data_IF_611441246258
#
_entry.id   IF_611441246258
#
_cell.length_a   1.000
_cell.length_b   1.000
_cell.length_c   1.000
_cell.angle_alpha   90.00
_cell.angle_beta   90.00
_cell.angle_gamma   90.00
#
_symmetry.space_group_name_H-M   'P 1'
#
loop_
_entity.id
_entity.type
_entity.pdbx_description
1 polymer ?
#
# COMPACT_ATOMS: atom_id res chain seq x y z
N UNK A 1 -17.61 1.09 -2.25
CA UNK A 1 -16.51 0.87 -1.25
C UNK A 1 -14.95 0.90 -2.21
N UNK A 2 -14.14 1.62 -0.94
CA UNK A 2 -12.87 1.97 -2.00
C UNK A 2 -12.51 0.44 -2.22
N UNK A 3 -11.53 0.53 -3.32
CA UNK A 3 -10.10 -0.62 -3.50
C UNK A 3 -9.02 -0.44 -2.52
N UNK A 4 -8.81 -1.55 -1.95
CA UNK A 4 -7.44 -1.44 -0.80
C UNK A 4 -5.80 -1.81 -1.25
N UNK A 5 -5.29 -0.91 -0.90
CA UNK A 5 -3.85 -1.02 -1.66
C UNK A 5 -3.42 -1.49 -0.72
N UNK A 6 -2.15 -2.29 -0.45
CA UNK A 6 -1.50 -2.32 0.29
C UNK A 6 0.00 -1.95 -0.28
N UNK A 7 0.29 -1.20 0.47
CA UNK A 7 1.41 -0.42 0.82
C UNK A 7 2.99 -0.63 1.41
N UNK A 8 3.90 -0.97 1.35
CA UNK A 8 5.55 -1.39 2.11
C UNK A 8 6.21 -0.43 2.19
N UNK A 9 6.74 0.64 2.62
CA UNK A 9 7.59 1.54 2.47
C UNK A 9 9.49 0.76 3.17
N UNK A 10 9.98 0.26 2.76
CA UNK A 10 11.62 0.14 3.29
C UNK A 10 12.61 1.08 3.45
N UNK A 11 13.08 1.75 4.77
CA UNK A 11 13.98 3.11 4.89
C UNK A 11 15.21 1.96 4.54
N UNK A 12 16.34 2.84 4.16
CA UNK A 12 17.36 2.29 4.12
C UNK A 12 18.43 3.49 5.07
N UNK A 13 18.68 3.55 5.99
CA UNK A 13 19.27 4.24 6.95
C UNK A 13 19.98 3.22 7.97
N UNK A 14 20.44 4.25 9.24
CA UNK A 14 20.96 3.32 10.51
C UNK A 14 20.21 3.44 11.41
N UNK A 15 19.94 2.64 12.58
CA UNK A 15 18.64 2.79 13.49
C UNK A 15 18.47 4.22 13.78
N UNK A 16 18.86 4.73 14.08
CA UNK A 16 18.44 6.18 14.65
C UNK A 16 18.06 7.07 13.95
N UNK A 17 18.45 6.93 12.59
CA UNK A 17 17.88 8.07 11.58
C UNK A 17 16.41 7.36 11.50
N UNK A 18 16.34 5.78 10.95
CA UNK A 18 14.91 5.18 10.75
C UNK A 18 14.16 5.83 12.19
N UNK A 19 14.30 5.68 12.70
CA UNK A 19 13.55 6.14 14.11
C UNK A 19 13.55 7.40 14.47
N UNK A 20 13.75 8.70 14.14
CA UNK A 20 13.85 9.77 13.47
C UNK A 20 13.07 9.91 12.39
N UNK A 21 12.86 9.46 11.19
CA UNK A 21 12.02 9.23 10.30
C UNK A 21 10.94 9.13 11.05
N UNK A 22 10.29 7.42 11.12
CA UNK A 22 9.28 7.29 11.72
C UNK A 22 8.56 8.13 12.94
N UNK A 23 9.58 8.44 13.87
CA UNK A 23 8.65 9.48 14.60
C UNK A 23 8.35 10.46 13.86
N UNK A 24 8.98 11.26 13.23
CA UNK A 24 8.40 12.60 12.23
C UNK A 24 6.94 12.34 12.10
N UNK A 25 7.17 11.47 11.28
CA UNK A 25 5.87 11.09 9.98
C UNK A 25 4.50 9.93 10.92
N UNK A 26 5.14 9.25 12.11
CA UNK A 26 3.55 8.10 12.30
C UNK A 26 2.85 9.05 12.41
N UNK A 27 1.37 8.38 12.87
CA UNK A 27 0.17 9.09 13.00
C UNK A 27 0.00 9.06 14.51
N UNK A 28 -0.60 10.18 15.31
CA UNK A 28 -0.68 10.48 16.26
C UNK A 28 -1.42 9.43 17.52
N UNK A 29 -2.29 8.91 16.59
CA UNK A 29 -3.40 7.90 16.56
C UNK A 29 -2.88 6.60 16.90
N UNK A 30 -2.09 6.29 15.98
CA UNK A 30 -1.81 4.72 16.07
C UNK A 30 0.04 4.60 16.50
N UNK A 31 0.89 5.33 16.21
CA UNK A 31 1.94 5.41 16.69
C UNK A 31 3.15 4.81 15.80
N UNK A 32 4.51 4.62 16.10
CA UNK A 32 4.82 4.00 15.71
C UNK A 32 4.89 3.04 14.55
N UNK A 33 5.22 2.95 13.54
CA UNK A 33 4.53 1.65 12.83
C UNK A 33 3.60 2.43 11.66
N UNK A 34 3.47 3.52 12.07
CA UNK A 34 2.03 4.11 10.86
C UNK A 34 3.16 5.32 10.07
N UNK A 35 1.87 5.92 9.24
CA UNK A 35 2.88 7.23 8.19
C UNK A 35 1.32 8.31 8.27
N UNK A 36 1.45 9.34 8.58
CA UNK A 36 0.58 9.99 8.27
C UNK A 36 0.47 11.36 7.81
N UNK A 37 -0.05 10.98 5.98
CA UNK A 37 0.07 11.89 4.90
C UNK A 37 -0.01 13.76 5.25
N UNK A 38 -0.82 13.75 6.28
CA UNK A 38 -0.73 15.41 6.91
C UNK A 38 0.74 15.72 7.25
N UNK A 39 1.88 15.03 8.37
CA UNK A 39 2.49 15.77 8.99
C UNK A 39 3.68 15.72 7.04
N UNK A 40 3.36 14.89 6.17
CA UNK A 40 4.23 15.39 4.72
C UNK A 40 3.98 16.09 3.78
N UNK A 41 2.40 16.21 3.42
CA UNK A 41 1.76 17.82 2.71
C UNK A 41 0.83 17.59 3.19
N UNK A 42 0.76 18.29 4.14
CA UNK A 42 -0.31 18.98 4.80
C UNK A 42 -1.47 19.44 4.11
N UNK A 43 -2.98 19.97 4.27
CA UNK A 43 -3.81 20.06 3.67
C UNK A 43 -3.98 21.55 4.39
N UNK A 44 -4.17 22.89 3.49
CA UNK A 44 -4.94 24.10 3.96
C UNK A 44 -5.56 24.40 5.41
N UNK A 45 -5.48 25.03 6.22
CA UNK A 45 -6.39 25.09 7.56
C UNK A 45 -7.97 25.15 7.57
N UNK A 46 -8.06 26.10 6.49
CA UNK A 46 -9.71 26.40 6.20
C UNK A 46 -10.32 25.09 5.36
N UNK A 47 -9.89 24.14 5.09
CA UNK A 47 -10.34 22.89 4.24
C UNK A 47 -11.65 22.52 4.60
N UNK A 48 -12.70 21.96 4.48
CA UNK A 48 -13.93 21.24 4.66
C UNK A 48 -13.54 20.16 4.79
N UNK A 49 -13.53 19.69 5.88
CA UNK A 49 -13.34 17.48 6.21
C UNK A 49 -14.28 16.87 6.57
N UNK A 50 -15.42 17.15 6.19
CA UNK A 50 -16.69 16.90 6.21
C UNK A 50 -16.85 15.81 4.91
N UNK A 51 -18.12 15.05 5.12
CA UNK A 51 -18.93 14.32 4.08
C UNK A 51 -18.55 15.39 2.69
N UNK A 52 -18.39 14.58 1.98
CA UNK A 52 -18.74 15.80 0.31
C UNK A 52 -19.65 15.03 -0.09
N UNK A 53 -21.08 15.80 0.16
CA UNK A 53 -22.37 15.49 -1.06
C UNK A 53 -22.36 16.41 -2.10
N UNK A 54 -23.60 16.36 -2.64
CA UNK A 54 -23.79 17.34 -3.64
C UNK A 54 -23.63 18.74 -3.17
N UNK A 55 -24.52 18.74 -2.04
CA UNK A 55 -24.35 20.40 -1.74
C UNK A 55 -23.08 20.91 -0.86
N UNK A 56 -22.22 19.90 0.28
CA UNK A 56 -20.93 20.70 -0.09
C UNK A 56 -20.14 20.82 -0.95
N UNK A 57 -20.24 19.96 -1.74
CA UNK A 57 -19.67 19.87 -3.26
C UNK A 57 -19.77 21.37 -4.04
N UNK A 58 -21.11 21.92 -3.71
CA UNK A 58 -21.56 23.28 -4.38
C UNK A 58 -21.16 24.26 -3.66
N UNK A 59 -20.90 24.30 -2.43
CA UNK A 59 -20.46 25.21 -1.43
C UNK A 59 -18.89 25.31 -1.23
N UNK A 60 -18.25 24.30 -1.64
CA UNK A 60 -16.41 24.22 -0.69
C UNK A 60 -16.00 24.07 -2.22
N UNK A 61 -16.49 23.42 -3.29
CA UNK A 61 -16.01 23.45 -4.46
C UNK A 61 -14.63 22.53 -4.21
N UNK A 62 -13.78 22.26 -4.62
CA UNK A 62 -12.47 21.78 -4.56
C UNK A 62 -11.78 21.70 -3.34
N UNK A 63 -12.17 23.12 -2.28
CA UNK A 63 -11.81 23.39 -1.32
C UNK A 63 -12.05 22.54 -0.01
N UNK A 64 -12.08 21.16 -0.30
CA UNK A 64 -12.50 19.46 0.88
C UNK A 64 -11.67 18.89 0.51
N UNK A 65 -11.41 18.10 1.72
CA UNK A 65 -10.32 16.61 2.21
C UNK A 65 -10.45 16.53 0.96
N UNK A 66 -11.41 15.61 0.39
CA UNK A 66 -11.81 14.61 -0.79
C UNK A 66 -10.48 15.29 -2.58
N UNK A 67 -11.26 16.35 -2.57
CA UNK A 67 -9.77 16.81 -3.41
C UNK A 67 -8.52 17.20 -3.01
N UNK A 68 -8.58 17.34 -2.11
CA UNK A 68 -7.27 17.30 -1.52
C UNK A 68 -6.60 15.94 -1.68
N UNK A 69 -7.18 15.12 -0.95
CA UNK A 69 -6.31 13.43 -1.23
C UNK A 69 -6.26 13.46 -2.81
N UNK A 70 -7.15 13.14 -3.79
CA UNK A 70 -7.01 13.16 -5.32
C UNK A 70 -5.98 14.05 -5.70
N UNK A 71 -5.87 15.55 -5.37
CA UNK A 71 -4.88 16.41 -5.93
C UNK A 71 -3.48 15.77 -5.23
N UNK A 72 -3.48 15.73 -4.18
CA UNK A 72 -1.78 16.14 -3.45
C UNK A 72 -1.22 15.10 -3.17
N UNK A 73 -2.19 13.39 -2.87
CA UNK A 73 -1.76 12.36 -1.89
C UNK A 73 -1.66 11.05 -3.24
N UNK A 74 -2.36 10.89 -4.56
CA UNK A 74 -3.08 10.72 -5.56
C UNK A 74 -4.37 9.51 -4.62
N UNK A 75 -4.73 9.31 -3.07
CA UNK A 75 -5.74 8.72 -2.86
C UNK A 75 -6.66 9.57 -2.53
N UNK A 76 -7.88 8.41 -1.91
CA UNK A 76 -8.56 9.23 -1.70
C UNK A 76 -9.15 10.31 -0.07
N UNK A 77 -7.72 9.55 0.99
CA UNK A 77 -7.92 9.55 2.17
C UNK A 77 -6.53 9.54 2.90
N UNK A 78 -6.25 9.74 3.81
CA UNK A 78 -4.73 8.96 4.16
C UNK A 78 -4.36 8.01 4.60
N UNK A 79 -3.15 7.01 4.93
CA UNK A 79 -2.95 5.95 5.21
C UNK A 79 -4.32 5.24 6.71
N UNK A 80 -4.85 4.31 6.37
CA UNK A 80 -5.02 2.98 7.06
C UNK A 80 -4.86 1.73 7.16
N UNK A 81 -5.93 0.72 8.16
CA UNK A 81 -6.02 -0.21 7.95
C UNK A 81 -4.85 -0.87 8.60
N UNK A 82 -3.88 -0.11 9.98
CA UNK A 82 -2.77 -0.84 10.30
C UNK A 82 -3.35 -1.60 11.24
N UNK A 83 -4.66 -2.13 11.63
CA UNK A 83 -5.02 -3.70 12.35
C UNK A 83 -5.29 -4.92 11.29
N UNK A 84 -4.59 -4.29 9.70
CA UNK A 84 -4.92 -5.70 8.87
C UNK A 84 -3.20 -6.15 9.02
N UNK A 85 -2.15 -5.67 9.10
CA UNK A 85 -1.03 -6.16 9.31
C UNK A 85 -0.66 -6.73 10.77
N UNK A 86 0.61 -7.15 10.90
CA UNK A 86 1.26 -7.58 12.45
C UNK A 86 1.71 -5.98 12.52
N UNK A 87 1.62 -5.72 14.11
CA UNK A 87 2.07 -4.98 15.10
C UNK A 87 3.41 -4.66 14.64
N UNK A 88 3.86 -3.02 14.33
CA UNK A 88 5.09 -2.55 14.39
C UNK A 88 5.73 -3.38 15.62
N UNK A 89 7.02 -3.91 15.47
CA UNK A 89 7.88 -4.02 16.41
C UNK A 89 9.37 -3.84 16.51
N UNK A 90 9.33 -2.76 15.69
CA UNK A 90 10.35 -2.62 15.06
C UNK A 90 11.36 -2.31 13.83
N UNK A 91 12.22 -2.26 13.58
CA UNK A 91 13.02 -2.29 12.48
C UNK A 91 12.66 -1.18 11.49
N UNK A 92 13.20 -1.43 9.90
CA UNK A 92 12.65 0.00 8.92
C UNK A 92 11.85 -0.41 7.90
N UNK A 93 11.07 -1.31 8.14
CA UNK A 93 9.56 -1.25 7.00
C UNK A 93 7.95 -1.00 8.16
N UNK A 94 7.63 -0.30 7.39
CA UNK A 94 5.88 0.55 7.65
C UNK A 94 5.15 -0.77 6.70
N UNK A 95 3.64 -0.77 7.02
CA UNK A 95 2.85 -1.20 6.02
C UNK A 95 1.72 -0.26 6.44
N UNK A 96 0.96 -0.44 5.49
CA UNK A 96 -0.36 0.71 5.21
C UNK A 96 -1.29 0.09 3.94
N UNK A 97 -2.53 0.54 4.37
CA UNK A 97 -3.64 0.26 3.10
C UNK A 97 -3.57 2.14 2.77
N UNK A 98 -4.32 2.01 1.52
CA UNK A 98 -4.88 3.24 1.07
C UNK A 98 -6.01 2.80 0.02
N UNK A 99 -6.53 3.96 -0.41
CA UNK A 99 -7.74 4.10 -1.09
C UNK A 99 -7.68 4.06 -2.69
N UNK A 100 -7.55 3.07 -3.67
CA UNK A 100 -7.38 3.23 -4.60
C UNK A 100 -6.11 3.14 -5.49
N UNK A 101 -5.32 3.67 -5.06
CA UNK A 101 -4.10 4.24 -5.44
C UNK A 101 -2.72 4.14 -4.94
N UNK A 102 -1.53 3.94 -4.93
CA UNK A 102 -0.32 4.15 -4.02
C UNK A 102 -0.25 5.64 -3.57
N UNK A 103 0.39 6.24 -2.56
CA UNK A 103 0.28 7.70 -2.49
C UNK A 103 1.71 8.37 -3.11
N UNK A 104 2.20 7.94 -4.06
CA UNK A 104 3.23 8.82 -5.20
C UNK A 104 3.90 9.65 -4.41
N UNK A 105 3.06 11.23 -4.58
CA UNK A 105 3.16 12.32 -4.25
C UNK A 105 3.73 12.58 -2.77
N UNK A 106 3.12 11.53 -1.75
CA UNK A 106 3.27 11.47 -0.44
C UNK A 106 5.42 10.67 -0.13
N UNK A 107 5.50 9.96 -0.94
CA UNK A 107 6.74 9.24 -0.75
C UNK A 107 7.36 9.96 -1.77
N UNK A 108 7.42 10.78 -2.77
CA UNK A 108 8.63 11.87 -3.47
C UNK A 108 9.16 12.40 -2.25
N UNK A 109 7.43 12.85 -1.82
CA UNK A 109 7.82 14.55 -0.60
C UNK A 109 8.66 13.63 0.74
N UNK A 110 8.24 12.67 0.69
CA UNK A 110 9.35 12.22 2.13
C UNK A 110 10.34 11.50 1.83
N UNK A 111 10.99 11.75 0.38
CA UNK A 111 12.29 11.04 0.13
C UNK A 111 13.03 12.39 0.00
N UNK A 112 12.36 13.70 0.03
CA UNK A 112 12.78 15.06 -0.48
C UNK A 112 12.68 15.52 1.07
N UNK A 113 12.21 15.41 2.21
CA UNK A 113 12.43 15.16 3.50
C UNK A 113 14.12 14.55 4.34
N UNK A 114 13.86 13.91 3.93
CA UNK A 114 15.14 12.95 4.36
C UNK A 114 16.46 12.66 3.03
N UNK A 115 17.28 13.57 2.47
CA UNK A 115 17.96 13.49 1.16
C UNK A 115 18.74 12.34 1.31
N UNK A 116 19.20 12.49 2.43
CA UNK A 116 20.59 11.33 2.71
C UNK A 116 19.92 10.23 2.54
N UNK A 117 18.66 9.80 2.48
CA UNK A 117 18.19 8.68 3.18
C UNK A 117 17.06 8.10 1.41
N UNK A 118 17.59 6.22 1.47
CA UNK A 118 16.88 5.82 0.56
C UNK A 118 15.82 4.95 1.22
N UNK A 119 14.67 5.36 0.07
CA UNK A 119 13.00 4.66 0.36
C UNK A 119 12.91 3.61 -0.31
N UNK A 120 12.55 2.60 -0.48
CA UNK A 120 12.12 1.32 -1.41
C UNK A 120 10.73 1.62 -1.21
N UNK A 121 9.35 1.70 -1.80
CA UNK A 121 8.07 1.67 -1.83
C UNK A 121 7.61 0.51 -2.66
N UNK A 122 6.94 -0.38 -2.27
CA UNK A 122 6.44 -1.42 -2.32
C UNK A 122 5.13 -1.53 -2.92
N UNK A 123 4.08 -1.82 -3.45
CA UNK A 123 2.51 -1.72 -3.42
C UNK A 123 1.62 -2.95 -4.24
N UNK A 124 0.88 -3.54 -3.74
CA UNK A 124 -0.13 -4.39 -4.29
C UNK A 124 -1.75 -4.06 -4.25
N UNK A 125 -2.12 -4.04 -5.34
CA UNK A 125 -3.88 -3.75 -4.75
C UNK A 125 -4.26 -5.02 -4.48
N UNK A 126 -5.29 -5.43 -4.02
CA UNK A 126 -6.43 -6.29 -3.37
C UNK A 126 -7.02 -7.13 -4.72
N UNK A 127 -7.39 -6.23 -5.70
CA UNK A 127 -7.08 -6.88 -7.32
C UNK A 127 -5.95 -7.36 -7.70
N UNK A 128 -5.55 -8.71 -7.32
CA UNK A 128 -4.54 -9.17 -7.33
C UNK A 128 -4.05 -9.04 -8.88
N UNK A 129 -2.86 -8.67 -9.31
CA UNK A 129 -1.97 -8.65 -10.45
C UNK A 129 -2.20 -7.20 -11.51
N UNK A 130 -2.88 -7.00 -10.71
CA UNK A 130 -3.41 -5.26 -11.41
C UNK A 130 -2.48 -4.22 -10.17
N UNK A 131 -2.57 -2.98 -10.83
CA UNK A 131 -2.07 -1.84 -10.19
C UNK A 131 -0.66 -2.78 -8.83
N UNK A 132 0.44 -2.83 -9.57
CA UNK A 132 1.23 -3.68 -8.66
C UNK A 132 2.74 -3.02 -9.00
N UNK A 133 3.83 -3.11 -8.20
CA UNK A 133 4.82 -2.38 -8.49
C UNK A 133 5.71 -2.05 -7.16
N UNK A 134 7.06 -1.63 -7.59
CA UNK A 134 8.30 -1.27 -6.19
C UNK A 134 8.97 -0.04 -7.21
N UNK A 135 9.15 0.92 -6.35
CA UNK A 135 10.21 1.98 -6.61
C UNK A 135 11.24 2.27 -5.70
N UNK A 136 12.53 2.58 -6.42
CA UNK A 136 13.51 3.16 -5.11
C UNK A 136 13.33 4.74 -4.93
N UNK A 137 13.31 5.32 -4.35
CA UNK A 137 13.38 6.72 -4.06
C UNK A 137 14.65 7.14 -3.40
N UNK A 138 15.18 8.16 -3.68
CA UNK A 138 16.06 9.63 -3.67
C UNK A 138 16.28 10.50 -3.39
N UNK A 139 15.93 11.71 -2.73
CA UNK A 139 15.98 12.79 -2.15
C UNK A 139 14.64 13.52 -3.59
N UNK A 140 13.81 12.70 -3.50
CA UNK A 140 12.79 12.98 -4.66
C UNK A 140 12.78 12.33 -5.80
N UNK A 141 13.75 11.98 -6.60
CA UNK A 141 13.94 11.55 -7.78
C UNK A 141 13.77 9.76 -7.39
N UNK A 142 13.29 9.09 -8.91
CA UNK A 142 13.51 7.52 -8.60
C UNK A 142 14.59 7.53 -9.20
N UNK A 143 15.09 6.13 -8.70
CA UNK A 143 16.41 5.69 -8.97
C UNK A 143 15.88 4.13 -9.45
N UNK A 144 15.44 3.62 -9.15
CA UNK A 144 15.05 2.48 -9.66
C UNK A 144 13.60 1.55 -9.82
N UNK A 145 12.57 1.44 -10.61
CA UNK A 145 11.15 1.26 -10.80
C UNK A 145 11.09 -0.38 -11.36
N UNK A 146 10.24 -1.02 -11.03
CA UNK A 146 9.54 -2.02 -11.82
C UNK A 146 7.98 -1.75 -11.20
N UNK A 147 7.51 -1.81 -12.57
CA UNK A 147 5.67 -1.61 -13.05
C UNK A 147 5.82 -2.90 -13.95
N UNK A 148 5.67 -3.92 -13.44
CA UNK A 148 5.16 -4.98 -14.32
C UNK A 148 3.68 -5.04 -15.23
N UNK A 149 3.21 -4.98 -16.31
CA UNK A 149 2.09 -4.99 -17.00
C UNK A 149 1.25 -6.13 -15.90
N UNK A 150 -0.21 -5.53 -15.79
CA UNK A 150 -1.12 -5.99 -15.40
C UNK A 150 -1.19 -7.32 -16.05
N UNK A 151 -1.82 -8.29 -15.15
CA UNK A 151 -2.18 -10.04 -15.12
C UNK A 151 -0.78 -10.59 -16.03
N UNK A 152 0.20 -9.98 -15.70
CA UNK A 152 1.46 -11.15 -15.96
C UNK A 152 1.76 -11.93 -14.78
N UNK A 153 2.49 -13.13 -15.20
CA UNK A 153 3.47 -13.85 -14.00
C UNK A 153 3.72 -12.90 -13.44
N UNK A 154 4.88 -11.77 -13.85
CA UNK A 154 5.63 -11.33 -12.72
C UNK A 154 4.59 -9.78 -11.50
N UNK A 155 3.61 -9.79 -12.65
CA UNK A 155 2.44 -9.16 -11.14
C UNK A 155 2.09 -9.63 -10.51
N UNK A 156 1.38 -11.13 -10.94
CA UNK A 156 1.22 -12.05 -9.59
C UNK A 156 2.20 -12.34 -8.53
N UNK A 157 3.10 -12.63 -9.19
CA UNK A 157 4.63 -13.03 -7.84
C UNK A 157 4.88 -11.97 -7.12
N UNK A 158 4.38 -10.63 -7.87
CA UNK A 158 5.43 -9.76 -7.40
C UNK A 158 4.09 -9.29 -5.90
N UNK A 159 2.96 -9.42 -6.63
CA UNK A 159 1.90 -8.86 -5.59
C UNK A 159 1.31 -9.91 -4.67
N UNK A 160 2.17 -11.50 -4.36
CA UNK A 160 1.88 -12.07 -3.65
C UNK A 160 3.38 -11.98 -2.55
N UNK A 161 3.92 -11.07 -3.45
CA UNK A 161 5.63 -11.04 -2.57
C UNK A 161 5.02 -10.33 -1.08
N UNK A 162 4.16 -8.69 -1.81
CA UNK A 162 4.01 -7.97 -1.10
C UNK A 162 2.60 -7.83 -0.36
N UNK A 163 1.49 -8.56 -0.34
CA UNK A 163 0.28 -9.11 0.38
C UNK A 163 1.12 -10.23 1.57
N UNK A 164 2.35 -11.26 1.26
CA UNK A 164 3.03 -12.26 2.16
C UNK A 164 1.88 -13.16 2.13
N UNK A 165 0.94 -13.62 1.12
CA UNK A 165 0.15 -14.16 1.08
C UNK A 165 0.68 -15.43 -0.45
N UNK A 166 0.14 -16.57 -0.30
CA UNK A 166 0.65 -17.60 -1.51
C UNK A 166 -0.40 -17.36 -2.85
N UNK A 167 -0.40 -17.46 -3.96
CA UNK A 167 -1.06 -17.36 -4.94
C UNK A 167 -2.09 -18.37 -5.02
N UNK A 168 -2.16 -19.22 -4.62
CA UNK A 168 -3.62 -20.55 -4.46
C UNK A 168 -4.46 -19.37 -3.03
N UNK A 169 -4.18 -18.62 -2.41
CA UNK A 169 -5.04 -17.83 -1.63
C UNK A 169 -5.94 -16.73 -2.10
N UNK A 170 -5.21 -16.88 -3.33
CA UNK A 170 -6.02 -15.36 -4.44
C UNK A 170 -6.94 -16.91 -5.61
N UNK A 171 -6.80 -17.83 -5.41
CA UNK A 171 -7.62 -18.82 -6.39
C UNK A 171 -6.77 -19.15 -7.45
N UNK A 172 -5.24 -18.43 -7.37
CA UNK A 172 -4.67 -18.42 -8.91
C UNK A 172 -3.47 -19.90 -8.87
N UNK A 173 -3.44 -20.35 -10.04
CA UNK A 173 -2.72 -21.68 -10.08
C UNK A 173 -2.10 -21.79 -11.21
N UNK A 174 -0.62 -22.08 -11.51
CA UNK A 174 0.11 -21.70 -12.74
C UNK A 174 -0.26 -22.72 -13.61
N UNK A 175 -0.42 -22.36 -14.54
CA UNK A 175 -1.02 -23.24 -16.22
C UNK A 175 0.20 -23.37 -16.99
N UNK A 176 0.97 -24.20 -17.08
CA UNK A 176 2.31 -24.41 -17.87
C UNK A 176 1.78 -23.63 -19.80
N UNK A 177 0.62 -23.93 -20.01
CA UNK A 177 0.15 -23.50 -21.27
C UNK A 177 0.29 -22.21 -21.83
N UNK A 178 0.29 -21.56 -20.48
CA UNK A 178 0.02 -19.97 -20.76
C UNK A 178 0.94 -19.33 -20.13
N UNK A 179 1.96 -19.87 -19.26
CA UNK A 179 3.38 -19.64 -18.71
C UNK A 179 3.25 -19.02 -17.80
N UNK A 180 1.85 -18.67 -16.73
CA UNK A 180 1.58 -17.61 -16.21
C UNK A 180 0.32 -18.52 -15.22
N UNK A 181 -0.20 -17.56 -14.69
CA UNK A 181 -1.41 -18.20 -13.38
C UNK A 181 -2.93 -17.97 -14.06
N UNK A 182 -3.68 -18.83 -13.61
CA UNK A 182 -4.98 -18.46 -14.08
C UNK A 182 -6.20 -19.16 -12.85
N UNK A 183 -7.27 -18.41 -12.37
CA UNK A 183 -8.12 -18.68 -12.05
C UNK A 183 -8.91 -20.28 -11.81
N UNK A 184 -8.76 -20.79 -10.40
CA UNK A 184 -8.85 -22.41 -10.57
C UNK A 184 -9.73 -22.49 -9.14
N UNK A 185 -10.75 -23.29 -9.36
CA UNK A 185 -11.26 -23.92 -8.11
C UNK A 185 -10.29 -24.99 -6.79
N UNK A 186 -10.11 -24.42 -5.87
CA UNK A 186 -9.16 -25.41 -4.89
C UNK A 186 -10.08 -26.53 -4.93
N UNK A 187 -9.58 -28.13 -5.84
CA UNK A 187 -9.79 -29.35 -5.52
C UNK A 187 -9.58 -29.29 -3.40
N UNK A 188 -10.75 -29.49 -3.33
CA UNK A 188 -10.81 -29.90 -1.98
C UNK A 188 -10.58 -31.26 -1.97
N UNK A 189 -9.19 -31.30 -1.47
CA UNK A 189 -9.25 -33.22 -1.18
C UNK A 189 -10.07 -33.04 0.10
N UNK A 190 -10.88 -34.30 -0.31
CA UNK A 190 -11.46 -35.11 1.03
C UNK A 190 -10.63 -36.01 1.38
N UNK A 191 -9.88 -35.46 2.29
CA UNK A 191 -9.39 -36.63 3.22
C UNK A 191 -10.59 -37.86 3.62
N UNK A 192 -10.84 -38.78 2.71
CA UNK A 192 -11.47 -39.88 2.96
C UNK A 192 -10.99 -40.93 4.20
N UNK A 193 -11.19 -40.46 5.31
CA UNK A 193 -10.96 -41.17 6.62
C UNK A 193 -11.62 -42.41 6.68
N UNK A 194 -10.65 -43.45 5.72
CA UNK A 194 -11.48 -44.53 5.77
C UNK A 194 -10.48 -45.26 7.34
N UNK A 195 -11.64 -44.80 8.14
CA UNK A 195 -11.32 -45.91 9.16
C UNK A 195 -12.45 -47.08 9.01
N UNK A 196 -12.11 -48.09 8.57
CA UNK A 196 -12.87 -49.80 8.56
C UNK A 196 -11.93 -49.96 9.82
N UNK A 197 -13.05 -50.47 10.75
CA UNK A 197 -12.15 -51.07 11.83
C UNK A 197 -13.25 -52.14 12.40
N UNK A 198 -13.67 -53.48 12.51
CA UNK A 198 -14.29 -54.51 12.86
C UNK A 198 -14.22 -54.59 14.04
#
# INVERSE_FOLDING_TARGET
MPNHVTNRITIYADDNRIQEILESIKSDEVGLGSIDFEKIISPPEDIYRGNVGLEEQRKYGNNTMLSFGYENWDTKWNAYGYDHFFPYEGGNTIEFLTAWSRPEPVIIKLSQMFPDVQFHHAWADEDIGSNVGEILYQNGEELEYNVPAQHTKEAYEMASEIHDLELSEFGLFYDEKSGSYKYGEQEETEEMGGMSLQ
#
